data_IF_195046155265
#
_entry.id   IF_195046155265
#
_cell.length_a   1.000
_cell.length_b   1.000
_cell.length_c   1.000
_cell.angle_alpha   90.00
_cell.angle_beta   90.00
_cell.angle_gamma   90.00
#
_symmetry.space_group_name_H-M   'P 1'
#
loop_
_entity.id
_entity.type
_entity.pdbx_description
1 polymer ?
#
# COMPACT_ATOMS: atom_id res chain seq x y z
N UNK A 1 8.35 -11.09 -5.85
CA UNK A 1 9.46 -12.48 -5.16
C UNK A 1 9.71 -12.97 -6.73
N UNK A 2 8.60 -13.57 -7.28
CA UNK A 2 9.03 -14.87 -8.47
C UNK A 2 9.78 -13.80 -9.81
N UNK A 3 9.48 -12.70 -9.80
CA UNK A 3 9.64 -11.80 -10.67
C UNK A 3 11.11 -11.41 -10.40
N UNK A 4 11.63 -11.10 -9.11
CA UNK A 4 12.91 -10.65 -8.75
C UNK A 4 13.91 -11.84 -8.46
N UNK A 5 12.83 -13.50 -8.49
CA UNK A 5 14.23 -14.31 -9.21
C UNK A 5 14.67 -14.27 -10.15
N UNK A 6 13.51 -14.15 -11.19
CA UNK A 6 13.74 -14.36 -12.75
C UNK A 6 14.61 -13.09 -12.94
N UNK A 7 14.84 -12.27 -12.31
CA UNK A 7 15.51 -11.15 -12.68
C UNK A 7 16.43 -10.87 -11.92
N UNK A 8 16.62 -11.97 -11.02
CA UNK A 8 18.20 -12.12 -10.86
C UNK A 8 19.41 -13.39 -11.57
N UNK A 9 18.23 -14.40 -11.95
CA UNK A 9 19.01 -15.77 -12.32
C UNK A 9 18.80 -15.06 -13.89
N UNK A 10 18.39 -14.30 -14.36
CA UNK A 10 18.13 -13.76 -16.14
C UNK A 10 19.94 -13.04 -15.85
N UNK A 11 20.05 -12.49 -14.65
CA UNK A 11 21.32 -11.88 -14.95
C UNK A 11 22.46 -12.58 -14.49
N UNK A 12 22.90 -13.30 -13.90
CA UNK A 12 23.14 -13.96 -13.48
C UNK A 12 23.86 -15.51 -13.99
N UNK A 13 22.88 -15.93 -14.83
CA UNK A 13 22.85 -17.45 -15.41
C UNK A 13 23.71 -17.37 -16.41
N UNK A 14 24.94 -18.12 -16.56
CA UNK A 14 25.67 -17.65 -17.77
C UNK A 14 24.99 -18.46 -18.82
N UNK A 15 24.66 -17.73 -19.84
CA UNK A 15 23.79 -18.40 -21.29
C UNK A 15 25.12 -18.66 -22.50
N UNK A 16 24.35 -19.77 -23.05
CA UNK A 16 25.90 -20.38 -24.23
C UNK A 16 24.81 -19.58 -25.39
N UNK A 17 25.51 -19.06 -25.95
CA UNK A 17 25.42 -17.85 -27.06
C UNK A 17 25.12 -18.82 -28.26
N UNK A 18 23.56 -19.03 -28.86
CA UNK A 18 23.22 -19.88 -30.15
C UNK A 18 23.88 -18.78 -31.35
N UNK A 19 24.58 -19.10 -31.98
CA UNK A 19 24.50 -17.90 -33.44
C UNK A 19 23.47 -17.29 -34.03
N UNK A 20 22.87 -16.17 -34.01
CA UNK A 20 21.79 -15.31 -34.61
C UNK A 20 20.56 -15.13 -33.75
N UNK A 21 20.87 -15.26 -32.09
CA UNK A 21 20.28 -14.53 -31.45
C UNK A 21 20.89 -13.94 -30.32
N UNK A 22 19.75 -12.85 -29.92
CA UNK A 22 19.75 -11.69 -29.48
C UNK A 22 19.86 -12.55 -27.56
N UNK A 23 20.90 -12.08 -27.03
CA UNK A 23 21.36 -12.57 -25.29
C UNK A 23 19.78 -12.15 -24.46
N UNK A 24 19.36 -13.30 -23.40
CA UNK A 24 19.01 -12.15 -22.39
C UNK A 24 18.97 -11.10 -21.87
N UNK A 25 20.57 -10.98 -21.88
CA UNK A 25 20.79 -9.05 -21.41
C UNK A 25 20.68 -8.66 -22.35
N UNK A 26 20.82 -8.45 -23.91
CA UNK A 26 20.60 -7.64 -24.27
C UNK A 26 19.11 -7.27 -24.80
N UNK A 27 18.55 -8.24 -24.82
CA UNK A 27 16.95 -8.41 -25.13
C UNK A 27 16.75 -7.37 -23.94
N UNK A 28 17.11 -7.73 -22.46
CA UNK A 28 16.56 -6.65 -21.50
C UNK A 28 17.34 -5.32 -20.93
N UNK A 29 18.38 -5.09 -21.99
CA UNK A 29 18.57 -3.36 -22.27
C UNK A 29 18.05 -2.89 -23.20
N UNK A 30 17.68 -3.49 -24.13
CA UNK A 30 16.78 -2.94 -25.49
C UNK A 30 15.41 -2.29 -24.89
N UNK A 31 14.64 -3.98 -24.23
CA UNK A 31 13.60 -3.21 -23.58
C UNK A 31 13.67 -2.49 -22.70
N UNK A 32 14.46 -2.20 -21.65
CA UNK A 32 14.66 -0.95 -20.89
C UNK A 32 14.66 0.59 -21.39
N UNK A 33 15.77 0.09 -22.34
CA UNK A 33 15.94 1.80 -23.09
C UNK A 33 14.43 2.04 -23.31
N UNK A 34 14.09 1.07 -24.49
CA UNK A 34 12.64 1.01 -25.21
C UNK A 34 11.61 1.73 -23.98
N UNK A 35 11.53 0.86 -23.19
CA UNK A 35 10.22 1.50 -22.22
C UNK A 35 10.73 2.69 -21.68
N UNK A 36 11.56 3.11 -20.83
CA UNK A 36 12.85 4.39 -20.50
C UNK A 36 12.11 5.62 -21.27
N UNK A 37 12.65 5.01 -22.57
CA UNK A 37 12.16 6.51 -23.84
C UNK A 37 10.82 6.32 -23.83
N UNK A 38 9.92 5.81 -24.26
CA UNK A 38 8.52 5.36 -23.93
C UNK A 38 8.05 6.28 -22.79
N UNK A 39 8.39 6.36 -21.46
CA UNK A 39 7.93 6.55 -20.63
C UNK A 39 7.95 7.70 -20.78
N UNK A 40 8.96 9.38 -21.22
CA UNK A 40 9.03 10.13 -21.54
C UNK A 40 7.84 10.62 -22.35
N UNK A 41 7.18 10.12 -23.22
CA UNK A 41 5.85 10.25 -23.91
C UNK A 41 4.93 10.60 -23.34
N UNK A 42 3.88 9.57 -22.59
CA UNK A 42 3.18 9.98 -22.07
C UNK A 42 3.54 10.61 -20.50
N UNK A 43 4.26 10.82 -19.86
CA UNK A 43 5.00 11.55 -18.85
C UNK A 43 5.39 13.36 -18.72
N UNK A 44 5.56 13.41 -20.13
CA UNK A 44 5.75 14.78 -20.15
C UNK A 44 5.45 15.38 -21.70
N UNK A 45 5.75 14.36 -22.64
CA UNK A 45 5.58 15.34 -23.97
C UNK A 45 3.70 15.32 -24.33
N UNK A 46 3.38 14.20 -23.80
CA UNK A 46 2.03 14.05 -24.39
C UNK A 46 0.98 13.60 -23.15
N UNK A 47 0.31 14.11 -22.03
CA UNK A 47 -0.21 13.38 -21.14
C UNK A 47 -1.24 12.72 -21.50
N UNK A 48 -2.19 13.73 -22.56
CA UNK A 48 -3.80 12.96 -22.94
C UNK A 48 -2.90 11.28 -22.92
N UNK A 49 -2.01 10.49 -23.02
CA UNK A 49 -2.03 9.40 -23.81
C UNK A 49 -1.82 8.57 -21.92
N UNK A 50 -2.25 9.43 -20.68
CA UNK A 50 -2.46 9.01 -19.34
C UNK A 50 -3.42 8.29 -19.52
N UNK A 51 -4.88 9.08 -20.25
CA UNK A 51 -5.99 8.59 -20.01
C UNK A 51 -6.82 8.83 -21.45
N UNK A 52 -7.11 8.07 -22.46
CA UNK A 52 -7.44 8.12 -23.45
C UNK A 52 -9.27 8.18 -23.27
N UNK A 53 -10.27 8.94 -22.87
CA UNK A 53 -11.63 8.72 -22.53
C UNK A 53 -12.30 9.08 -23.35
N UNK A 54 -12.87 8.29 -24.46
CA UNK A 54 -13.14 8.33 -25.93
C UNK A 54 -15.00 8.73 -25.83
N UNK A 55 -15.43 8.43 -24.48
CA UNK A 55 -17.05 8.27 -23.96
C UNK A 55 -17.09 9.83 -23.84
N UNK A 56 -15.64 10.92 -23.30
CA UNK A 56 -15.68 12.16 -23.31
C UNK A 56 -15.41 12.82 -24.63
N UNK A 57 -14.99 12.25 -25.39
CA UNK A 57 -14.80 12.94 -26.98
C UNK A 57 -15.87 13.19 -27.86
N UNK A 58 -17.00 11.80 -27.55
CA UNK A 58 -18.16 11.38 -28.47
C UNK A 58 -19.31 12.75 -27.81
N UNK A 59 -18.96 12.64 -26.48
CA UNK A 59 -20.00 13.31 -25.95
C UNK A 59 -19.36 14.75 -24.79
N UNK A 60 -18.44 15.54 -25.27
CA UNK A 60 -18.09 16.71 -24.73
C UNK A 60 -18.88 17.88 -24.14
N UNK A 61 -20.73 18.03 -24.27
CA UNK A 61 -21.39 18.56 -23.89
C UNK A 61 -21.60 18.12 -22.46
N UNK A 62 -22.09 16.86 -22.11
CA UNK A 62 -22.90 15.69 -21.37
C UNK A 62 -22.20 15.65 -20.28
N UNK A 63 -22.59 16.28 -19.03
CA UNK A 63 -22.13 16.34 -17.70
C UNK A 63 -21.89 14.47 -17.29
N UNK A 64 -23.16 14.04 -17.71
CA UNK A 64 -23.15 12.12 -17.41
C UNK A 64 -21.97 11.52 -17.97
N UNK A 65 -22.08 11.73 -19.01
CA UNK A 65 -20.84 11.09 -19.95
C UNK A 65 -19.51 11.35 -19.50
N UNK A 66 -19.08 12.70 -19.06
CA UNK A 66 -17.98 13.04 -18.31
C UNK A 66 -18.01 12.38 -17.35
N UNK A 67 -18.82 12.40 -16.12
CA UNK A 67 -18.82 11.76 -14.90
C UNK A 67 -18.82 10.45 -15.24
N UNK A 68 -18.93 9.50 -16.05
CA UNK A 68 -19.05 8.12 -16.25
C UNK A 68 -18.08 7.86 -17.04
N UNK A 69 -17.29 8.89 -18.59
CA UNK A 69 -16.19 8.66 -19.05
C UNK A 69 -14.46 8.58 -18.57
N UNK A 70 -15.03 9.63 -17.84
CA UNK A 70 -13.45 10.79 -17.45
C UNK A 70 -12.37 9.17 -16.46
N UNK A 71 -11.47 8.88 -16.96
CA UNK A 71 -10.49 8.61 -16.53
C UNK A 71 -9.62 9.11 -15.05
N UNK A 72 -10.16 10.43 -15.01
CA UNK A 72 -9.09 11.43 -14.08
C UNK A 72 -9.99 12.05 -13.12
N UNK A 73 -11.08 12.07 -13.52
CA UNK A 73 -12.11 13.14 -12.29
C UNK A 73 -13.61 12.07 -12.65
N UNK A 74 -13.57 11.12 -13.20
CA UNK A 74 -15.03 10.27 -13.36
C UNK A 74 -14.41 8.74 -12.67
N UNK A 75 -15.52 7.93 -13.78
CA UNK A 75 -15.27 6.57 -13.12
C UNK A 75 -14.56 5.38 -14.25
N UNK A 76 -14.00 6.63 -14.81
CA UNK A 76 -13.25 5.75 -16.12
C UNK A 76 -13.97 4.73 -17.12
N UNK A 77 -15.32 4.58 -17.30
CA UNK A 77 -16.09 3.60 -18.56
C UNK A 77 -15.34 3.85 -19.02
N UNK A 78 -14.37 3.07 -20.05
CA UNK A 78 -14.29 2.71 -21.62
C UNK A 78 -12.74 4.11 -21.57
N UNK A 79 -12.08 4.49 -19.99
CA UNK A 79 -11.02 5.29 -20.51
C UNK A 79 -9.89 3.97 -20.98
N UNK A 80 -8.79 4.62 -21.16
CA UNK A 80 -7.73 3.55 -22.12
C UNK A 80 -6.72 4.42 -21.76
N UNK A 81 -5.54 3.71 -20.97
CA UNK A 81 -4.53 4.32 -20.25
C UNK A 81 -3.35 3.59 -21.36
N UNK A 82 -2.79 3.87 -21.92
CA UNK A 82 -1.54 3.43 -22.81
C UNK A 82 0.02 3.70 -21.89
N UNK A 83 -0.23 4.40 -20.75
CA UNK A 83 1.20 4.37 -19.88
C UNK A 83 1.08 3.23 -19.00
N UNK A 84 1.69 2.47 -18.77
CA UNK A 84 2.69 1.22 -17.83
C UNK A 84 2.30 1.73 -16.45
N UNK A 85 2.89 3.41 -16.16
CA UNK A 85 2.64 3.13 -14.65
C UNK A 85 1.36 3.97 -14.34
N UNK A 86 0.24 3.73 -15.26
CA UNK A 86 -1.20 4.11 -14.72
C UNK A 86 -1.73 2.92 -14.77
N UNK A 87 -1.17 1.95 -15.55
CA UNK A 87 -1.96 0.52 -15.15
C UNK A 87 -1.09 -0.11 -13.72
N UNK A 88 -0.18 -0.08 -13.77
CA UNK A 88 0.94 -0.43 -12.54
C UNK A 88 0.41 -0.25 -10.81
N UNK A 89 0.31 1.35 -11.21
CA UNK A 89 -0.05 2.13 -10.24
C UNK A 89 -1.30 1.26 -9.03
N UNK A 90 -2.08 1.18 -10.19
CA UNK A 90 -3.86 0.05 -9.34
C UNK A 90 -3.58 -1.42 -8.62
N UNK A 91 -2.28 -2.42 -9.63
CA UNK A 91 -2.64 -3.46 -8.78
C UNK A 91 -1.07 -3.98 -8.84
N UNK A 92 -0.26 -3.09 -8.72
CA UNK A 92 0.84 -3.73 -9.30
C UNK A 92 1.87 -3.66 -9.82
N UNK A 93 2.95 -4.36 -10.03
CA UNK A 93 3.21 -5.64 -11.42
C UNK A 93 1.94 -6.57 -11.65
N UNK A 94 0.75 -6.41 -12.82
CA UNK A 94 0.00 -6.83 -12.81
C UNK A 94 0.14 -8.45 -13.64
N UNK A 95 1.86 -8.55 -14.08
CA UNK A 95 2.27 -9.43 -14.57
C UNK A 95 2.89 -10.62 -13.55
N UNK A 96 3.02 -9.94 -12.65
CA UNK A 96 3.61 -10.93 -10.98
C UNK A 96 2.45 -11.24 -10.35
N UNK A 97 1.32 -10.71 -10.41
CA UNK A 97 0.22 -11.35 -10.21
C UNK A 97 -0.46 -12.75 -11.29
N UNK A 98 -1.21 -13.15 -9.94
CA UNK A 98 -1.98 -14.79 -10.79
C UNK A 98 -2.97 -14.40 -11.55
N UNK A 99 -3.62 -15.00 -12.78
CA UNK A 99 -4.69 -14.28 -13.13
C UNK A 99 -5.76 -14.85 -12.64
N UNK A 100 -5.86 -15.70 -11.59
CA UNK A 100 -7.22 -16.03 -11.01
C UNK A 100 -7.28 -14.64 -9.91
N UNK A 101 -6.45 -13.99 -9.02
CA UNK A 101 -6.59 -13.00 -8.31
C UNK A 101 -6.71 -11.48 -9.28
N UNK A 102 -5.99 -11.12 -10.77
CA UNK A 102 -6.14 -10.30 -10.90
C UNK A 102 -7.59 -10.39 -11.65
N UNK A 103 -8.68 -11.31 -12.23
CA UNK A 103 -9.40 -11.49 -12.74
C UNK A 103 -10.99 -11.32 -11.31
N UNK A 104 -10.29 -11.63 -9.88
CA UNK A 104 -11.02 -10.85 -8.93
C UNK A 104 -11.06 -9.76 -8.87
N UNK A 105 -10.36 -9.38 -8.43
CA UNK A 105 -9.78 -7.68 -8.17
C UNK A 105 -10.32 -6.95 -9.56
N UNK A 106 -10.56 -6.95 -11.01
CA UNK A 106 -11.09 -6.92 -11.84
C UNK A 106 -12.37 -7.19 -11.93
N UNK A 107 -13.34 -8.28 -11.36
CA UNK A 107 -14.84 -8.65 -11.11
C UNK A 107 -14.97 -7.74 -9.87
N UNK A 108 -14.17 -7.50 -9.12
CA UNK A 108 -14.55 -6.51 -7.67
C UNK A 108 -14.79 -5.37 -7.78
N UNK A 109 -13.63 -4.88 -8.72
CA UNK A 109 -13.81 -2.79 -9.76
C UNK A 109 -14.77 -3.00 -10.18
N UNK A 110 -15.10 -3.93 -11.54
CA UNK A 110 -15.80 -3.16 -12.13
C UNK A 110 -17.55 -3.63 -11.16
N UNK A 111 -17.83 -4.04 -10.56
CA UNK A 111 -19.03 -4.04 -9.76
C UNK A 111 -19.05 -2.61 -8.43
N UNK A 112 -18.05 -2.53 -8.35
CA UNK A 112 -17.91 -1.19 -7.24
C UNK A 112 -17.96 -0.01 -8.09
N UNK A 113 -17.22 0.10 -9.01
CA UNK A 113 -17.22 1.54 -9.45
C UNK A 113 -18.25 1.41 -10.24
N UNK A 114 -18.79 0.38 -11.17
CA UNK A 114 -19.86 0.90 -12.28
C UNK A 114 -21.00 -0.01 -11.74
N UNK A 115 -21.14 -0.53 -10.98
CA UNK A 115 -22.67 -0.88 -9.82
C UNK A 115 -22.73 0.01 -8.91
N UNK A 116 -21.91 -0.55 -8.09
CA UNK A 116 -22.72 0.18 -6.26
C UNK A 116 -22.42 1.81 -6.76
N UNK A 117 -21.12 2.35 -6.95
CA UNK A 117 -20.96 3.71 -6.98
C UNK A 117 -22.00 4.39 -7.45
N UNK A 118 -22.36 4.03 -8.58
CA UNK A 118 -22.86 4.73 -9.44
C UNK A 118 -25.08 4.43 -8.95
N UNK A 119 -25.10 3.43 -8.82
CA UNK A 119 -26.59 3.40 -8.04
C UNK A 119 -26.95 4.09 -6.84
N UNK A 120 -25.84 4.38 -5.80
CA UNK A 120 -25.67 4.98 -4.63
C UNK A 120 -25.24 6.01 -4.69
N UNK A 121 -25.15 6.97 -5.72
CA UNK A 121 -25.16 8.02 -6.28
C UNK A 121 -26.57 8.66 -6.86
N UNK A 122 -27.10 7.88 -7.79
CA UNK A 122 -28.22 7.99 -8.28
C UNK A 122 -29.38 7.71 -7.41
N UNK A 123 -29.31 6.68 -6.25
CA UNK A 123 -30.05 6.87 -5.33
C UNK A 123 -30.15 7.98 -3.98
N UNK A 124 -29.47 8.43 -4.38
CA UNK A 124 -28.61 9.96 -3.45
C UNK A 124 -28.79 9.95 -2.44
N UNK A 125 -28.01 7.99 -1.90
CA UNK A 125 -27.71 7.84 -0.74
C UNK A 125 -26.24 9.04 0.34
N UNK A 126 -26.36 9.50 1.35
CA UNK A 126 -25.54 10.39 1.90
C UNK A 126 -25.54 11.81 0.91
N UNK A 127 -26.94 12.20 0.43
CA UNK A 127 -26.63 13.03 -0.33
C UNK A 127 -25.64 13.34 -1.51
N UNK A 128 -25.72 12.28 -1.89
CA UNK A 128 -24.41 11.91 -2.83
C UNK A 128 -24.12 13.20 -4.21
N UNK A 129 -25.58 13.21 -4.78
CA UNK A 129 -25.45 14.56 -5.81
C UNK A 129 -25.25 15.50 -5.37
N UNK A 130 -25.21 16.41 -4.31
CA UNK A 130 -24.51 17.62 -3.60
C UNK A 130 -22.85 17.52 -3.88
N UNK A 131 -22.64 16.23 -4.29
CA UNK A 131 -20.64 16.27 -4.31
C UNK A 131 -20.71 15.40 -5.95
N UNK A 132 -19.37 15.45 -6.42
CA UNK A 132 -18.76 15.03 -8.06
C UNK A 132 -19.18 13.58 -7.48
N UNK A 133 -19.06 12.71 -8.17
CA UNK A 133 -18.72 11.13 -7.86
C UNK A 133 -17.81 10.88 -7.23
N UNK A 134 -16.31 11.15 -7.81
CA UNK A 134 -15.11 10.95 -7.34
C UNK A 134 -14.47 12.71 -7.35
N UNK A 135 -13.85 12.37 -6.19
CA UNK A 135 -13.15 13.08 -5.81
C UNK A 135 -12.60 12.74 -4.29
N UNK A 136 -11.45 13.30 -4.06
CA UNK A 136 -10.63 13.35 -3.02
C UNK A 136 -10.39 14.46 -1.61
N UNK A 137 -11.33 15.44 -2.46
CA UNK A 137 -11.65 16.79 -1.46
C UNK A 137 -12.78 16.17 -0.64
N UNK A 138 -12.86 17.21 0.62
CA UNK A 138 -13.76 17.02 1.27
C UNK A 138 -14.87 18.31 0.94
N UNK A 139 -15.81 17.73 1.86
CA UNK A 139 -17.10 18.91 1.03
C UNK A 139 -17.88 19.17 2.56
N UNK A 140 -18.33 20.48 2.15
CA UNK A 140 -19.70 20.71 3.29
C UNK A 140 -20.78 20.52 2.67
N UNK A 141 -21.93 20.44 3.60
CA UNK A 141 -23.35 20.22 3.34
C UNK A 141 -23.71 21.02 1.95
N UNK A 142 -23.41 22.11 1.80
CA UNK A 142 -24.00 22.84 0.61
C UNK A 142 -22.97 22.50 -0.97
N UNK A 143 -21.90 21.54 -0.73
CA UNK A 143 -21.01 21.14 -1.72
C UNK A 143 -19.98 21.70 -1.84
N UNK A 144 -19.69 22.86 -0.78
CA UNK A 144 -18.49 23.51 -1.33
C UNK A 144 -16.83 22.61 -0.82
N UNK A 145 -15.78 23.16 -1.04
CA UNK A 145 -15.42 22.48 -0.24
C UNK A 145 -14.98 22.68 0.93
N UNK A 146 -14.75 21.79 2.00
CA UNK A 146 -14.39 21.75 3.70
C UNK A 146 -13.20 22.68 3.33
N UNK A 147 -13.43 24.08 4.62
CA UNK A 147 -11.86 24.13 4.87
C UNK A 147 -11.42 23.23 5.99
N UNK A 148 -10.74 23.03 6.17
CA UNK A 148 -9.80 22.13 7.30
C UNK A 148 -8.99 22.88 8.25
N UNK A 149 -8.78 24.08 7.70
CA UNK A 149 -8.02 25.07 8.49
C UNK A 149 -8.66 25.70 9.67
N UNK A 150 -10.04 25.93 9.31
CA UNK A 150 -11.14 26.60 10.08
C UNK A 150 -11.38 25.74 11.61
N UNK A 151 -11.11 24.22 10.99
CA UNK A 151 -11.27 23.46 12.34
C UNK A 151 -10.36 22.64 13.28
N UNK A 152 -8.64 23.37 12.91
CA UNK A 152 -7.91 22.44 13.60
C UNK A 152 -7.42 24.40 14.01
N UNK A 153 -6.86 23.45 15.75
CA UNK A 153 -6.23 24.98 16.58
C UNK A 153 -5.15 24.91 16.20
N UNK A 154 -4.36 26.00 16.51
CA UNK A 154 -2.73 26.12 16.74
C UNK A 154 -2.07 24.79 17.55
N UNK A 155 -2.49 24.29 17.87
CA UNK A 155 -1.77 22.72 18.63
C UNK A 155 -2.05 21.51 17.44
N UNK A 156 -2.51 21.96 16.61
CA UNK A 156 -3.10 20.65 15.65
C UNK A 156 -4.50 19.77 16.82
N UNK A 157 -4.99 19.84 17.38
CA UNK A 157 -6.16 19.58 18.09
C UNK A 157 -7.39 20.04 16.78
N UNK A 158 -8.41 18.89 17.50
CA UNK A 158 -9.74 19.28 16.76
C UNK A 158 -10.76 20.70 17.69
N UNK A 159 -10.72 21.44 16.84
CA UNK A 159 -11.84 22.25 17.44
C UNK A 159 -13.31 21.88 17.05
N UNK A 160 -13.73 21.44 18.57
CA UNK A 160 -14.99 20.95 18.58
C UNK A 160 -16.17 21.70 18.64
N UNK A 161 -15.94 23.09 18.82
CA UNK A 161 -16.66 24.37 19.26
C UNK A 161 -16.91 24.76 17.23
N UNK A 162 -15.79 24.79 16.79
CA UNK A 162 -15.66 25.47 15.39
C UNK A 162 -16.47 24.37 14.36
N UNK A 163 -15.77 23.20 14.56
CA UNK A 163 -16.63 21.91 14.27
C UNK A 163 -18.16 21.92 13.93
N UNK A 164 -18.73 22.15 15.23
CA UNK A 164 -19.85 22.32 15.38
C UNK A 164 -20.80 23.33 14.81
N UNK A 165 -19.76 24.34 14.84
CA UNK A 165 -20.27 25.71 13.56
C UNK A 165 -20.50 25.49 12.10
N UNK A 166 -19.19 25.12 11.64
CA UNK A 166 -18.92 24.55 10.07
C UNK A 166 -20.02 23.36 9.62
N UNK A 167 -20.43 22.48 10.67
CA UNK A 167 -20.97 21.42 10.18
C UNK A 167 -20.24 20.03 10.12
N UNK A 168 -20.99 19.02 9.49
CA UNK A 168 -20.43 17.06 9.48
C UNK A 168 -19.93 17.47 7.90
N UNK A 169 -18.59 16.95 7.97
CA UNK A 169 -17.98 16.70 6.82
C UNK A 169 -18.09 15.80 5.87
N UNK A 170 -18.78 15.39 4.61
CA UNK A 170 -18.95 14.70 3.61
C UNK A 170 -17.97 14.15 2.52
N UNK A 171 -17.98 13.43 2.17
CA UNK A 171 -16.84 12.71 1.60
C UNK A 171 -18.06 12.44 0.18
N UNK A 172 -17.14 12.72 -1.48
CA UNK A 172 -17.44 11.93 -2.55
C UNK A 172 -17.95 10.27 -2.65
N UNK A 173 -18.89 10.23 -3.21
CA UNK A 173 -19.36 8.97 -3.02
C UNK A 173 -19.12 7.40 -3.44
N UNK A 174 -17.79 7.66 -4.46
CA UNK A 174 -16.75 7.09 -4.47
C UNK A 174 -16.26 6.43 -3.63
N UNK A 175 -15.68 7.56 -2.64
CA UNK A 175 -14.68 7.04 -1.80
C UNK A 175 -15.25 7.25 -0.54
N UNK A 176 -17.07 6.47 0.02
CA UNK A 176 -17.60 6.41 0.70
C UNK A 176 -17.57 4.95 0.77
N UNK A 177 -17.76 4.45 -0.43
CA UNK A 177 -18.32 3.16 -0.90
C UNK A 177 -17.18 2.47 -0.65
N UNK A 178 -15.97 3.13 -0.88
CA UNK A 178 -13.85 2.81 -0.69
C UNK A 178 -14.06 2.42 0.43
N UNK A 179 -14.14 3.14 1.60
CA UNK A 179 -14.05 2.98 3.09
C UNK A 179 -15.09 1.76 3.59
N UNK A 180 -15.88 1.72 3.08
CA UNK A 180 -16.70 0.72 3.37
C UNK A 180 -16.45 -0.65 2.93
N UNK A 181 -16.07 -0.38 1.41
CA UNK A 181 -15.53 -2.14 1.06
C UNK A 181 -13.76 -2.03 2.20
N UNK A 182 -13.27 -1.13 1.84
CA UNK A 182 -11.86 -1.27 2.66
C UNK A 182 -12.33 -2.12 4.23
N UNK A 183 -13.21 -1.65 5.16
CA UNK A 183 -13.14 -2.50 6.14
C UNK A 183 -13.68 -3.67 6.08
N UNK A 184 -15.19 -4.33 5.13
CA UNK A 184 -15.40 -5.47 4.67
C UNK A 184 -14.02 -6.34 4.12
N UNK A 185 -12.70 -5.38 3.73
CA UNK A 185 -12.19 -6.24 2.82
C UNK A 185 -10.72 -6.93 3.82
N UNK A 186 -10.90 -6.07 4.85
CA UNK A 186 -9.75 -6.32 6.65
C UNK A 186 -10.44 -7.64 6.73
N UNK A 187 -11.74 -7.49 7.21
CA UNK A 187 -12.52 -8.76 7.86
C UNK A 187 -12.38 -9.64 7.13
N UNK A 188 -12.82 -9.80 5.49
CA UNK A 188 -12.84 -10.56 4.81
C UNK A 188 -11.10 -11.70 5.01
N UNK A 189 -10.21 -10.72 4.84
CA UNK A 189 -8.86 -11.46 5.45
C UNK A 189 -8.29 -12.08 5.93
N UNK A 190 -9.20 -11.59 7.50
CA UNK A 190 -8.91 -12.61 8.67
C UNK A 190 -9.53 -13.68 8.57
N UNK A 191 -11.24 -13.46 8.38
CA UNK A 191 -11.57 -14.85 7.96
C UNK A 191 -11.42 -16.01 7.00
N UNK A 192 -10.88 -15.08 5.80
CA UNK A 192 -10.68 -16.02 5.09
C UNK A 192 -8.86 -17.17 5.12
N UNK A 193 -8.11 -15.87 5.81
CA UNK A 193 -6.75 -17.43 6.28
C UNK A 193 -7.63 -18.09 7.53
N UNK A 194 -8.36 -17.94 8.34
CA UNK A 194 -8.79 -18.55 9.29
C UNK A 194 -9.13 -19.48 8.63
N UNK A 195 -10.59 -19.77 7.89
CA UNK A 195 -10.95 -20.41 7.26
C UNK A 195 -10.27 -21.85 6.06
N UNK A 196 -9.57 -20.90 5.59
CA UNK A 196 -8.72 -21.62 4.22
C UNK A 196 -7.52 -22.06 5.45
N UNK A 197 -6.87 -21.13 5.31
CA UNK A 197 -5.22 -22.10 5.79
C UNK A 197 -5.21 -22.32 7.09
N UNK A 198 -5.84 -21.84 8.12
CA UNK A 198 -5.85 -21.99 9.59
C UNK A 198 -5.53 -23.12 9.91
N UNK A 199 -5.89 -24.18 9.07
CA UNK A 199 -5.46 -25.70 9.24
C UNK A 199 -3.89 -25.66 8.84
N UNK A 200 -3.54 -24.95 8.11
CA UNK A 200 -2.10 -25.65 7.23
C UNK A 200 -0.70 -24.99 8.17
N UNK A 201 -1.77 -23.72 8.44
CA UNK A 201 -0.99 -22.64 9.46
C UNK A 201 -0.60 -22.76 10.64
N UNK A 202 -1.66 -23.80 11.29
CA UNK A 202 -1.62 -24.36 13.05
C UNK A 202 -0.34 -25.93 12.47
N UNK A 203 -0.50 -26.79 11.47
CA UNK A 203 0.19 -27.68 11.14
C UNK A 203 2.05 -27.49 11.06
N UNK A 204 2.08 -26.02 10.08
CA UNK A 204 3.72 -25.15 9.71
C UNK A 204 3.88 -25.15 11.33
N UNK A 205 3.40 -24.37 12.19
CA UNK A 205 3.78 -23.69 13.21
C UNK A 205 4.38 -25.17 14.30
N UNK A 206 3.23 -25.86 13.95
CA UNK A 206 3.40 -26.73 14.74
C UNK A 206 5.00 -27.78 14.37
N UNK A 207 4.98 -28.16 12.78
CA UNK A 207 6.14 -28.38 12.74
C UNK A 207 7.22 -27.39 12.36
N UNK A 208 7.31 -26.21 12.37
CA UNK A 208 8.60 -25.54 12.71
C UNK A 208 9.18 -25.58 14.55
N UNK A 209 8.00 -25.73 15.04
CA UNK A 209 8.75 -26.18 16.77
C UNK A 209 9.31 -27.34 16.45
N UNK A 210 9.02 -28.33 15.55
CA UNK A 210 9.09 -30.02 15.74
C UNK A 210 10.43 -30.18 14.66
N UNK A 211 10.88 -29.09 14.13
CA UNK A 211 11.59 -29.20 12.84
C UNK A 211 11.75 -30.52 11.94
N UNK A 212 10.88 -31.34 11.02
CA UNK A 212 10.68 -32.21 11.15
C UNK A 212 10.28 -32.16 9.34
N UNK A 213 10.51 -31.06 8.79
CA UNK A 213 10.71 -31.16 7.09
C UNK A 213 12.00 -30.25 6.36
N UNK A 214 12.49 -30.28 5.94
CA UNK A 214 13.58 -30.00 5.59
C UNK A 214 14.03 -30.02 3.92
N UNK A 215 13.74 -28.80 3.32
CA UNK A 215 13.46 -28.90 1.99
C UNK A 215 15.31 -28.44 1.62
N UNK A 216 15.32 -28.98 0.23
CA UNK A 216 16.79 -29.50 -0.77
C UNK A 216 17.62 -27.91 -0.14
N UNK A 217 16.37 -26.73 -0.23
CA UNK A 217 17.12 -25.20 0.00
C UNK A 217 17.63 -25.19 1.55
N UNK A 218 16.65 -25.69 2.48
CA UNK A 218 17.33 -25.84 3.73
C UNK A 218 18.53 -26.02 3.89
N UNK A 219 18.63 -27.72 3.40
CA UNK A 219 19.56 -28.28 3.51
C UNK A 219 20.58 -27.60 3.07
N UNK A 220 20.86 -26.89 1.81
CA UNK A 220 22.12 -26.27 1.19
C UNK A 220 22.36 -25.15 1.92
N UNK A 221 21.40 -24.12 2.82
CA UNK A 221 21.62 -23.12 3.36
C UNK A 221 21.95 -23.48 4.97
N UNK A 222 21.93 -24.78 5.46
CA UNK A 222 22.69 -25.29 6.80
C UNK A 222 24.23 -25.32 6.96
N UNK A 223 24.94 -24.53 5.20
CA UNK A 223 26.29 -24.45 5.87
C UNK A 223 26.46 -22.74 6.16
N UNK A 224 25.51 -22.31 6.25
CA UNK A 224 25.73 -20.95 6.70
C UNK A 224 24.82 -20.69 7.86
N UNK A 225 25.49 -19.90 8.98
CA UNK A 225 25.25 -20.06 10.05
C UNK A 225 23.82 -18.41 10.03
N UNK A 226 23.01 -18.76 10.52
CA UNK A 226 21.60 -17.87 10.93
C UNK A 226 21.82 -16.91 11.74
N UNK A 227 20.88 -15.98 11.35
CA UNK A 227 20.91 -14.99 12.17
C UNK A 227 20.08 -14.88 13.53
N UNK A 228 20.83 -15.18 14.93
CA UNK A 228 20.29 -14.56 16.06
C UNK A 228 19.21 -14.36 16.23
N UNK A 229 17.90 -15.32 16.78
CA UNK A 229 16.73 -14.51 17.29
C UNK A 229 16.94 -13.33 17.85
N UNK A 230 17.63 -13.05 18.83
CA UNK A 230 18.19 -11.72 19.65
C UNK A 230 18.61 -10.68 18.62
N UNK A 231 18.75 -10.49 17.84
CA UNK A 231 19.17 -9.64 16.81
C UNK A 231 18.23 -8.91 16.23
N UNK A 232 16.63 -9.39 16.35
CA UNK A 232 15.65 -8.85 15.58
C UNK A 232 14.63 -8.58 16.99
N UNK A 233 14.99 -9.39 18.28
CA UNK A 233 14.69 -8.63 19.53
C UNK A 233 15.15 -7.43 20.02
N UNK A 234 16.48 -7.22 20.33
CA UNK A 234 17.17 -6.25 19.93
C UNK A 234 16.77 -4.55 19.33
N UNK A 235 16.61 -4.95 17.79
CA UNK A 235 16.31 -4.03 16.96
C UNK A 235 14.75 -3.63 17.56
N UNK A 236 13.62 -4.68 18.08
CA UNK A 236 12.25 -4.44 17.66
C UNK A 236 12.17 -3.78 19.34
N UNK A 237 12.69 -4.44 20.34
CA UNK A 237 12.93 -3.60 21.66
C UNK A 237 13.34 -2.42 21.80
N UNK A 238 14.90 -1.75 21.16
CA UNK A 238 14.98 -0.35 20.94
C UNK A 238 14.43 0.27 20.19
N UNK A 239 13.71 -0.14 18.97
CA UNK A 239 12.92 0.71 18.39
C UNK A 239 11.45 0.91 18.62
N UNK A 240 10.55 0.01 19.82
CA UNK A 240 9.56 0.56 20.35
C UNK A 240 10.10 1.74 21.22
N UNK A 241 11.15 1.20 22.55
CA UNK A 241 11.77 2.52 23.35
C UNK A 241 11.97 3.40 22.84
N UNK A 242 12.57 3.65 21.83
CA UNK A 242 12.89 4.88 20.84
C UNK A 242 11.85 5.55 20.70
N UNK A 243 10.62 4.57 20.01
CA UNK A 243 9.15 5.36 19.69
C UNK A 243 8.10 5.84 21.07
N UNK A 244 8.56 5.02 21.91
CA UNK A 244 7.48 5.81 22.99
C UNK A 244 8.51 6.79 23.62
N UNK A 245 9.65 6.70 23.79
CA UNK A 245 10.87 8.04 24.62
C UNK A 245 10.01 9.06 23.32
N UNK A 246 10.47 9.15 22.23
CA UNK A 246 9.93 10.51 21.31
C UNK A 246 8.70 11.07 21.26
N UNK A 247 7.40 9.99 21.41
CA UNK A 247 5.71 10.11 21.74
C UNK A 247 5.62 11.38 23.37
N UNK A 248 6.31 10.63 24.43
CA UNK A 248 6.81 11.44 25.55
C UNK A 248 7.08 12.28 25.63
N UNK A 249 8.84 12.73 25.07
CA UNK A 249 9.25 13.38 25.18
C UNK A 249 8.58 15.08 24.16
N UNK A 250 8.18 14.28 22.69
CA UNK A 250 7.64 15.56 22.01
C UNK A 250 6.18 15.59 22.48
N UNK A 251 5.79 15.20 23.15
CA UNK A 251 4.54 15.24 23.75
C UNK A 251 3.32 16.23 23.25
N UNK A 252 3.39 17.39 23.25
CA UNK A 252 2.73 18.78 22.88
C UNK A 252 2.79 18.54 20.59
N UNK A 253 3.75 17.55 20.27
CA UNK A 253 4.03 17.83 18.61
C UNK A 253 3.46 16.73 18.48
N UNK A 254 3.55 15.51 18.63
CA UNK A 254 3.28 13.75 18.44
C UNK A 254 1.99 13.38 18.97
N UNK A 255 1.92 13.59 20.31
CA UNK A 255 0.10 13.78 20.70
C UNK A 255 -0.24 12.26 21.06
N UNK A 256 0.77 11.29 20.33
CA UNK A 256 0.27 10.22 20.66
C UNK A 256 0.49 9.56 21.87
N UNK A 257 -0.42 8.52 23.02
CA UNK A 257 0.29 8.24 24.50
C UNK A 257 1.09 7.16 24.12
N UNK A 258 2.05 6.75 24.75
CA UNK A 258 2.84 5.45 25.24
C UNK A 258 1.90 4.14 24.64
N UNK A 259 0.90 4.45 25.39
CA UNK A 259 -0.34 2.68 25.13
C UNK A 259 -0.88 2.71 23.53
N UNK A 260 -0.84 4.06 23.11
CA UNK A 260 -1.17 4.18 21.48
C UNK A 260 0.09 3.47 20.45
N UNK A 261 1.01 3.84 21.29
CA UNK A 261 2.42 2.56 20.33
C UNK A 261 2.26 1.59 20.44
N UNK A 262 1.82 0.82 21.40
CA UNK A 262 1.67 -0.63 22.04
C UNK A 262 0.79 -1.56 21.51
N UNK A 263 -0.94 -0.40 21.23
CA UNK A 263 -1.74 -0.96 20.72
C UNK A 263 -1.39 -1.06 19.15
N UNK A 264 -0.91 -0.35 18.31
CA UNK A 264 -0.17 -0.60 17.16
C UNK A 264 0.70 -1.00 16.59
N UNK A 265 1.44 -1.51 17.52
CA UNK A 265 2.41 -2.83 17.52
C UNK A 265 1.45 -3.91 17.77
N UNK A 266 0.50 -4.27 18.41
CA UNK A 266 -0.35 -5.40 18.77
C UNK A 266 -1.39 -5.52 17.09
N UNK A 267 -1.74 -4.46 16.89
CA UNK A 267 -2.31 -4.45 15.29
C UNK A 267 -1.27 -4.97 14.58
N UNK A 268 -0.22 -4.35 14.30
CA UNK A 268 0.59 -4.66 13.25
C UNK A 268 1.46 -6.09 13.47
N UNK A 269 1.32 -6.83 14.80
CA UNK A 269 1.70 -8.23 14.60
C UNK A 269 0.33 -8.94 14.40
N UNK A 270 -0.87 -8.83 14.44
CA UNK A 270 -1.68 -9.61 14.53
C UNK A 270 -2.31 -9.63 13.20
N UNK A 271 -1.75 -8.34 12.31
CA UNK A 271 -2.45 -8.29 10.71
C UNK A 271 -1.08 -8.87 10.08
N UNK A 272 0.11 -8.89 10.48
CA UNK A 272 1.13 -9.35 9.59
C UNK A 272 1.15 -10.57 9.00
N UNK A 273 0.60 -11.49 9.94
CA UNK A 273 0.40 -12.84 9.48
C UNK A 273 -0.97 -12.93 8.25
N UNK A 274 -2.20 -12.47 8.93
CA UNK A 274 -3.33 -12.56 7.69
C UNK A 274 -2.95 -11.89 6.47
N UNK A 275 -2.50 -11.03 6.75
CA UNK A 275 -2.13 -10.02 5.08
C UNK A 275 -0.82 -10.54 4.63
N UNK A 276 0.39 -11.56 4.89
CA UNK A 276 1.36 -11.59 4.82
C UNK A 276 1.15 -13.20 4.09
N UNK A 277 -0.35 -13.77 4.53
CA UNK A 277 -0.64 -15.33 3.63
C UNK A 277 -1.19 -15.00 2.42
N UNK A 278 -1.92 -13.77 2.44
CA UNK A 278 -2.62 -13.11 1.17
C UNK A 278 -1.64 -12.40 0.35
N UNK A 279 -0.64 -12.06 0.70
CA UNK A 279 0.53 -11.72 0.24
C UNK A 279 1.23 -12.60 -0.65
N UNK A 280 1.24 -13.55 0.21
CA UNK A 280 2.23 -14.67 -1.04
C UNK A 280 1.80 -15.47 -1.82
N UNK A 281 0.21 -15.64 -1.91
CA UNK A 281 -0.29 -16.30 -2.60
C UNK A 281 -1.09 -15.35 -3.52
N UNK A 282 -1.33 -14.17 -3.54
CA UNK A 282 -2.25 -13.50 -4.29
C UNK A 282 -1.15 -12.06 -5.22
N UNK A 283 0.14 -12.28 -4.77
CA UNK A 283 1.26 -11.07 -4.72
C UNK A 283 0.55 -9.40 -4.46
N UNK A 284 -0.99 -9.49 -3.47
CA UNK A 284 -1.45 -8.23 -3.16
C UNK A 284 -1.35 -8.17 -1.71
N UNK A 285 -1.24 -6.98 -1.38
CA UNK A 285 -1.19 -6.20 -0.11
C UNK A 285 -2.50 -5.79 0.27
N UNK A 286 -3.34 -6.05 0.69
CA UNK A 286 -4.50 -5.38 1.58
C UNK A 286 -4.00 -4.30 2.40
N UNK A 287 -4.42 -3.06 2.41
CA UNK A 287 -4.16 -1.74 3.01
C UNK A 287 -4.52 -1.79 4.81
N UNK A 288 -4.14 -1.47 5.52
CA UNK A 288 -4.63 -1.52 6.68
C UNK A 288 -4.79 0.56 7.38
N UNK A 289 -4.42 0.80 6.46
CA UNK A 289 -4.81 2.62 6.94
C UNK A 289 -6.26 2.69 7.15
N UNK A 290 -7.25 2.50 6.77
CA UNK A 290 -8.60 2.61 7.30
C UNK A 290 -8.96 2.14 8.80
N UNK A 291 -8.67 1.20 8.75
CA UNK A 291 -8.90 0.49 10.06
C UNK A 291 -8.01 0.93 11.30
N UNK A 292 -6.60 0.97 10.97
CA UNK A 292 -5.92 1.82 12.09
C UNK A 292 -6.37 3.54 12.04
N UNK A 293 -6.56 4.22 11.73
CA UNK A 293 -7.47 5.31 11.64
C UNK A 293 -8.57 5.81 12.31
N UNK A 294 -9.69 4.51 11.97
CA UNK A 294 -10.64 4.52 12.71
C UNK A 294 -10.84 4.06 14.07
N UNK A 295 -9.97 2.94 14.23
CA UNK A 295 -9.48 2.74 15.64
C UNK A 295 -9.21 3.56 16.40
N UNK A 296 -8.06 4.44 16.50
CA UNK A 296 -7.46 5.66 17.05
C UNK A 296 -8.46 6.66 17.79
N UNK A 297 -9.20 6.87 15.81
CA UNK A 297 -9.90 8.11 15.95
C UNK A 297 -11.44 7.83 16.92
N UNK A 298 -11.53 6.77 17.09
CA UNK A 298 -12.72 6.26 18.18
C UNK A 298 -12.06 6.44 20.02
N UNK A 299 -10.72 5.89 19.88
CA UNK A 299 -10.39 5.43 21.34
C UNK A 299 -9.85 6.72 21.87
N UNK A 300 -9.26 7.54 20.83
CA UNK A 300 -8.41 9.04 21.31
C UNK A 300 -8.55 10.22 19.89
N UNK A 301 -9.75 10.39 20.38
CA UNK A 301 -10.80 11.60 18.94
C UNK A 301 -9.50 12.95 19.74
N UNK A 302 -10.00 13.99 18.55
CA UNK A 302 -9.14 15.20 18.60
C UNK A 302 -7.98 14.80 18.44
N UNK A 303 -7.29 14.44 17.91
CA UNK A 303 -5.81 14.60 18.30
C UNK A 303 -5.79 13.88 16.48
N UNK A 304 -5.47 14.57 15.46
CA UNK A 304 -5.38 14.60 14.25
C UNK A 304 -4.39 13.54 13.89
N UNK A 305 -3.21 14.85 14.63
CA UNK A 305 -1.71 14.00 14.58
C UNK A 305 -1.31 12.39 15.08
N UNK A 306 -1.81 12.39 16.52
CA UNK A 306 -1.23 11.16 16.95
C UNK A 306 -2.20 10.23 15.58
N UNK A 307 -3.60 10.10 15.31
CA UNK A 307 -4.26 9.68 14.44
C UNK A 307 -3.22 8.79 13.09
N UNK A 308 -2.71 10.16 12.48
CA UNK A 308 -1.55 9.58 11.43
C UNK A 308 -0.13 8.81 11.80
N UNK A 309 0.45 9.10 13.17
CA UNK A 309 1.28 8.14 13.44
C UNK A 309 0.82 7.25 13.85
N UNK A 310 -0.36 6.48 14.52
CA UNK A 310 -0.85 5.41 14.90
C UNK A 310 -0.87 4.85 13.79
N UNK A 311 -1.38 5.10 12.17
CA UNK A 311 -0.87 4.78 11.05
C UNK A 311 0.19 4.26 10.50
N UNK A 312 1.11 5.14 10.63
CA UNK A 312 2.27 4.81 10.59
C UNK A 312 3.03 3.73 11.26
N UNK A 313 2.84 3.35 12.26
CA UNK A 313 3.11 2.41 13.29
C UNK A 313 2.61 1.08 13.21
N UNK A 314 0.73 1.01 13.12
CA UNK A 314 0.26 -0.05 12.80
C UNK A 314 0.32 -0.45 11.25
N UNK A 315 0.81 0.20 10.23
CA UNK A 315 0.36 -0.28 8.84
C UNK A 315 1.48 -0.28 8.81
N UNK A 316 2.49 0.48 8.29
CA UNK A 316 3.86 0.83 7.39
C UNK A 316 4.78 -0.21 8.23
N UNK A 317 4.73 -0.19 9.52
CA UNK A 317 5.92 -1.80 10.31
C UNK A 317 5.15 -2.92 9.75
N UNK A 318 3.88 -3.36 9.41
CA UNK A 318 3.48 -4.67 9.16
C UNK A 318 3.81 -4.14 7.56
N UNK A 319 3.89 -3.48 6.78
CA UNK A 319 3.79 -3.46 5.17
C UNK A 319 5.53 -3.90 4.94
N UNK A 320 6.12 -2.96 6.07
CA UNK A 320 8.22 -3.01 6.04
C UNK A 320 8.67 -4.45 6.60
N UNK A 321 7.06 -5.56 7.26
CA UNK A 321 7.62 -7.02 7.83
C UNK A 321 7.54 -7.56 6.90
N UNK A 322 6.29 -7.44 6.04
CA UNK A 322 6.19 -8.32 4.50
C UNK A 322 7.09 -7.50 3.66
N UNK A 323 7.85 -6.96 3.79
CA UNK A 323 8.94 -7.01 2.90
C UNK A 323 10.05 -7.47 2.83
N UNK A 324 10.58 -7.10 4.21
CA UNK A 324 11.84 -7.58 4.48
C UNK A 324 11.70 -9.40 4.86
N UNK A 325 10.61 -10.16 4.75
CA UNK A 325 10.25 -11.20 5.01
C UNK A 325 10.50 -11.80 3.29
N UNK A 326 9.87 -11.00 2.26
CA UNK A 326 9.83 -11.78 1.19
C UNK A 326 11.82 -11.32 0.68
N UNK A 327 12.34 -10.55 0.96
CA UNK A 327 14.23 -10.71 0.96
C UNK A 327 14.68 -11.41 1.48
N UNK A 328 13.98 -11.91 2.57
CA UNK A 328 14.76 -13.06 3.01
C UNK A 328 14.51 -13.97 2.43
N UNK A 329 13.43 -14.47 1.88
CA UNK A 329 12.97 -15.79 1.40
C UNK A 329 13.75 -15.48 -0.48
N UNK A 330 13.64 -14.66 -0.84
CA UNK A 330 14.81 -14.41 -2.00
C UNK A 330 16.30 -14.37 -1.67
N UNK A 331 16.83 -14.54 -0.77
CA UNK A 331 18.09 -14.51 0.03
C UNK A 331 17.85 -15.86 0.39
N UNK A 332 17.70 -16.88 0.31
CA UNK A 332 16.87 -18.08 0.89
C UNK A 332 17.00 -19.23 -0.53
N UNK A 333 16.84 -18.65 -1.48
CA UNK A 333 16.59 -19.33 -2.69
C UNK A 333 18.16 -18.28 -3.93
N UNK A 334 18.17 -17.91 -3.48
CA UNK A 334 19.50 -17.07 -4.28
C UNK A 334 21.04 -17.38 -3.82
N UNK A 335 20.67 -18.17 -2.30
CA UNK A 335 22.01 -18.56 -1.48
C UNK A 335 22.84 -17.60 -1.12
N UNK A 336 22.52 -16.72 -0.58
CA UNK A 336 22.77 -15.73 0.12
C UNK A 336 23.12 -15.66 1.52
N UNK A 337 24.06 -15.72 2.46
CA UNK A 337 24.26 -16.06 3.63
C UNK A 337 23.15 -14.64 4.70
N UNK A 338 22.23 -15.39 5.47
CA UNK A 338 21.43 -15.12 6.20
C UNK A 338 21.80 -13.53 6.85
N UNK A 339 23.02 -13.78 7.57
CA UNK A 339 24.00 -12.18 8.18
C UNK A 339 24.09 -11.42 7.30
N UNK A 340 24.51 -11.61 5.95
CA UNK A 340 24.54 -10.93 5.19
C UNK A 340 23.34 -9.70 4.76
N UNK A 341 22.43 -10.48 4.61
CA UNK A 341 21.12 -10.19 3.71
C UNK A 341 20.63 -9.51 5.12
N UNK A 342 20.65 -9.98 6.48
CA UNK A 342 20.00 -8.67 7.38
C UNK A 342 20.89 -7.84 7.53
N UNK A 343 22.29 -7.38 7.27
CA UNK A 343 23.12 -6.82 7.79
C UNK A 343 22.96 -5.73 6.60
N UNK A 344 23.07 -5.80 5.14
CA UNK A 344 22.22 -5.33 3.89
C UNK A 344 20.82 -4.82 4.14
N UNK A 345 19.95 -5.52 4.75
CA UNK A 345 18.66 -5.05 5.00
C UNK A 345 18.85 -3.52 5.70
N UNK A 346 19.70 -3.78 6.85
CA UNK A 346 19.52 -2.88 8.33
C UNK A 346 20.31 -1.69 7.98
N UNK A 347 21.13 -1.94 7.11
CA UNK A 347 22.05 -1.08 7.18
C UNK A 347 21.32 0.12 5.51
N UNK A 348 21.02 -0.26 4.60
CA UNK A 348 19.94 0.21 3.86
C UNK A 348 18.96 0.80 3.98
N UNK A 349 17.94 0.27 5.19
CA UNK A 349 17.06 1.08 5.51
C UNK A 349 17.38 2.11 6.61
N UNK A 350 18.73 2.12 7.15
CA UNK A 350 19.45 3.73 7.77
C UNK A 350 19.63 4.65 6.60
N UNK A 351 20.32 3.51 5.31
CA UNK A 351 20.28 5.02 4.56
C UNK A 351 18.97 5.53 3.63
N UNK A 352 18.38 4.47 3.56
CA UNK A 352 16.63 4.84 3.30
C UNK A 352 16.27 5.91 3.95
N UNK A 353 16.22 5.55 5.11
CA UNK A 353 15.29 6.77 6.36
C UNK A 353 16.18 7.98 6.15
N UNK A 354 17.71 8.23 6.24
CA UNK A 354 18.67 9.51 6.09
C UNK A 354 18.01 10.19 4.73
N UNK A 355 17.95 9.64 3.78
CA UNK A 355 17.46 10.18 2.54
C UNK A 355 16.17 10.86 2.40
N UNK A 356 15.73 9.84 3.06
CA UNK A 356 13.96 10.51 3.21
C UNK A 356 13.84 11.73 4.01
N UNK A 357 14.40 11.85 4.98
CA UNK A 357 15.09 12.69 6.17
C UNK A 357 15.43 13.93 5.20
N UNK A 358 15.91 13.66 4.94
CA UNK A 358 17.13 14.91 3.38
C UNK A 358 16.06 15.67 2.52
N UNK A 359 15.59 14.50 1.95
CA UNK A 359 14.62 15.02 0.41
C UNK A 359 13.71 15.56 1.33
N UNK A 360 13.15 15.30 2.59
CA UNK A 360 11.52 15.54 3.08
C UNK A 360 12.07 17.43 3.64
N UNK A 361 12.88 17.36 4.46
CA UNK A 361 13.66 18.89 4.74
C UNK A 361 13.49 19.77 3.68
N UNK A 362 14.39 19.37 2.35
CA UNK A 362 14.94 20.01 1.71
C UNK A 362 13.28 20.16 0.87
N UNK A 363 12.31 19.43 0.57
CA UNK A 363 10.90 19.75 -0.03
C UNK A 363 10.09 20.94 0.98
N UNK A 364 10.55 20.47 1.86
CA UNK A 364 9.85 21.68 2.99
C UNK A 364 10.39 22.76 3.46
N UNK A 365 11.68 22.97 3.13
CA UNK A 365 12.19 24.35 2.90
C UNK A 365 12.13 25.04 1.07
N UNK A 366 12.39 24.43 0.15
CA UNK A 366 11.80 24.39 -1.08
C UNK A 366 10.24 24.86 -1.62
N UNK A 367 9.35 24.63 -0.74
CA UNK A 367 8.39 24.68 -0.85
C UNK A 367 7.66 25.62 -0.12
N UNK A 368 7.05 26.66 -0.25
CA UNK A 368 6.45 27.32 0.12
C UNK A 368 5.08 27.00 1.11
#
# INVERSE_FOLDING_TARGET
MVTTVYKCRALHEKEQRLKGRLTRNHFFLIAFVCSFSYYVLPGYIFPMLTSLSWICWIFPASVVAQQLGSGLHGLGIGAIGLDWSSISSYLGSPLASPWFATANIAVGFALVVYVITPFTYWLNIYRARTFPIFSDSLFTSLGQKYNIETIIDEHFHLDAEAYEREGPLYLSTFFAVYYGISFACLTATVVHVFLFHGKEIWLLSKSAFSEKKMDIHTKLMRRYKQVPEWWFTCILLVNISATIFTCQYFKDQLQLPWWGVLLACALALFFTLPVGVITATTNQTPALNVITEFIIGYIYPGYPVANILFKVYGYISMKQGITFLQDFKLGHYMKIPPRAMFMAQVIGTIVAALVHLGTAWWLMDTLP
#
